data_IF_194360468626
#
_entry.id   IF_194360468626
#
_cell.length_a   1.000
_cell.length_b   1.000
_cell.length_c   1.000
_cell.angle_alpha   90.00
_cell.angle_beta   90.00
_cell.angle_gamma   90.00
#
_symmetry.space_group_name_H-M   'P 1'
#
loop_
_entity.id
_entity.type
_entity.pdbx_description
1 polymer ?
#
# COMPACT_ATOMS: atom_id res chain seq x y z
N UNK A 1 -6.76 0.70 -2.41
CA UNK A 1 -7.17 2.20 -1.69
C UNK A 1 -9.17 2.12 -2.03
N UNK A 2 -9.67 1.90 -1.32
CA UNK A 2 -11.06 3.53 -1.18
C UNK A 2 -11.17 4.08 0.15
N UNK A 3 -10.53 5.53 -0.21
CA UNK A 3 -10.72 6.81 1.20
C UNK A 3 -9.56 7.50 1.04
N UNK A 4 -8.41 7.18 -0.09
CA UNK A 4 -7.43 8.08 0.89
C UNK A 4 -7.43 9.09 -0.82
N UNK A 5 -7.84 9.79 -1.22
CA UNK A 5 -7.72 10.72 -2.35
C UNK A 5 -6.23 11.27 -2.18
N UNK A 6 -5.34 10.72 -2.95
CA UNK A 6 -3.98 11.42 -3.36
C UNK A 6 -4.81 12.85 -4.40
N UNK A 7 -4.51 14.10 -3.88
CA UNK A 7 -5.22 15.02 -4.88
C UNK A 7 -3.77 15.72 -5.03
N UNK A 8 -2.65 14.96 -5.18
CA UNK A 8 -1.63 15.21 -5.36
C UNK A 8 -0.23 14.08 -5.94
N UNK A 9 0.90 14.77 -6.58
CA UNK A 9 2.22 13.99 -7.00
C UNK A 9 2.75 13.27 -6.22
N UNK A 10 2.16 13.03 -5.10
CA UNK A 10 3.35 12.87 -4.12
C UNK A 10 2.51 11.61 -3.30
N UNK A 11 4.10 10.67 -2.94
CA UNK A 11 2.98 9.65 -1.96
C UNK A 11 2.60 10.05 -0.37
N UNK A 12 1.61 9.84 -0.46
CA UNK A 12 1.09 9.82 1.12
C UNK A 12 1.75 9.50 2.21
N UNK A 13 1.59 9.70 3.92
CA UNK A 13 2.08 9.11 4.97
C UNK A 13 2.19 7.70 4.72
N UNK A 14 0.77 6.71 4.18
CA UNK A 14 0.61 5.67 4.54
C UNK A 14 1.32 5.13 3.22
N UNK A 15 1.22 5.54 1.78
CA UNK A 15 2.34 5.35 1.26
C UNK A 15 3.45 4.82 1.45
N UNK A 16 4.48 5.91 1.94
CA UNK A 16 5.76 6.40 2.70
C UNK A 16 6.13 5.13 3.47
N UNK A 17 4.82 4.60 4.52
CA UNK A 17 5.20 3.70 5.46
C UNK A 17 5.52 2.72 4.85
N UNK A 18 4.61 2.02 3.88
CA UNK A 18 4.41 0.73 2.68
C UNK A 18 6.05 0.40 2.33
N UNK A 19 6.14 1.81 1.79
CA UNK A 19 7.48 1.42 1.15
C UNK A 19 8.35 1.75 2.22
N UNK A 20 8.76 2.03 2.90
CA UNK A 20 9.65 1.95 4.15
C UNK A 20 9.76 0.07 4.52
N UNK A 21 8.61 -0.28 4.72
CA UNK A 21 8.43 -1.66 5.43
C UNK A 21 9.09 -2.32 4.24
N UNK A 22 8.79 -2.09 2.78
CA UNK A 22 8.88 -2.86 2.13
C UNK A 22 10.38 -3.27 2.01
N UNK A 23 11.15 -1.98 1.60
CA UNK A 23 12.41 -1.75 1.58
C UNK A 23 13.40 -3.05 2.91
N UNK A 24 12.82 -2.87 4.17
CA UNK A 24 13.51 -3.07 5.53
C UNK A 24 13.16 -5.20 4.96
N UNK A 25 11.95 -5.34 4.35
CA UNK A 25 11.75 -6.22 3.85
C UNK A 25 12.41 -7.09 2.55
N UNK A 26 13.41 -6.53 2.21
CA UNK A 26 14.12 -6.67 1.14
C UNK A 26 15.72 -7.74 2.28
N UNK A 27 15.30 -9.15 1.95
CA UNK A 27 16.81 -10.17 2.14
C UNK A 27 17.86 -9.45 1.39
N UNK A 28 19.10 -9.07 2.31
CA UNK A 28 20.51 -9.23 2.18
C UNK A 28 21.33 -10.32 1.35
N UNK A 29 20.67 -11.58 1.54
CA UNK A 29 21.18 -13.02 1.73
C UNK A 29 20.65 -13.06 0.14
N UNK A 30 19.30 -12.41 -0.49
CA UNK A 30 18.77 -12.14 -2.21
C UNK A 30 20.19 -12.33 -3.22
N UNK A 31 19.72 -13.38 -4.09
CA UNK A 31 20.81 -13.19 -5.07
C UNK A 31 20.56 -11.94 -6.09
N UNK A 32 18.98 -11.63 -6.00
CA UNK A 32 18.11 -11.16 -6.76
C UNK A 32 16.59 -10.34 -5.81
N UNK A 33 16.88 -9.37 -5.95
CA UNK A 33 15.58 -8.34 -5.17
C UNK A 33 14.73 -7.85 -5.71
N UNK A 34 13.46 -8.05 -6.25
CA UNK A 34 12.40 -7.09 -6.92
C UNK A 34 11.29 -6.67 -6.25
N UNK A 35 11.33 -5.05 -6.42
CA UNK A 35 10.18 -4.68 -6.19
C UNK A 35 9.25 -4.70 -6.44
N UNK A 36 7.80 -5.09 -6.35
CA UNK A 36 7.08 -4.66 -6.79
C UNK A 36 5.83 -4.36 -6.32
N UNK A 37 5.32 -2.87 -7.50
CA UNK A 37 4.39 -1.79 -6.43
C UNK A 37 3.66 -2.14 -7.71
N UNK A 38 1.82 -2.23 -6.95
CA UNK A 38 0.42 -2.65 -7.55
C UNK A 38 -0.03 -1.22 -6.95
N UNK A 39 -1.06 -0.68 -7.89
CA UNK A 39 -1.97 0.13 -7.50
C UNK A 39 -2.26 0.91 -8.60
N UNK A 40 -3.51 1.55 -9.93
CA UNK A 40 -3.53 2.42 -10.47
C UNK A 40 -4.25 3.68 -9.72
N UNK A 41 -4.78 4.51 -10.88
CA UNK A 41 -4.90 5.71 -10.44
C UNK A 41 -6.16 6.11 -9.39
N UNK A 42 -6.35 5.77 -8.68
CA UNK A 42 -7.57 5.99 -7.37
C UNK A 42 -7.19 7.36 -7.28
N UNK A 43 -8.37 8.35 -7.39
CA UNK A 43 -8.75 10.05 -6.89
C UNK A 43 -7.23 10.88 -7.53
N UNK A 44 -6.56 10.33 -8.17
CA UNK A 44 -5.80 11.28 -9.14
C UNK A 44 -5.10 11.17 -10.24
N UNK A 45 -5.04 11.83 -11.27
CA UNK A 45 -4.44 11.12 -12.57
C UNK A 45 -2.97 10.18 -12.56
N UNK A 46 -2.17 10.36 -11.79
CA UNK A 46 -0.82 9.42 -11.45
C UNK A 46 -1.21 8.23 -10.55
N UNK A 47 -0.94 6.71 -11.24
CA UNK A 47 -0.91 5.52 -10.39
C UNK A 47 -0.46 5.55 -9.44
N UNK A 48 -0.68 4.86 -8.18
CA UNK A 48 -0.60 5.08 -7.14
C UNK A 48 1.22 4.28 -6.86
N UNK A 49 1.18 2.61 -8.05
CA UNK A 49 2.42 2.18 -8.13
C UNK A 49 3.81 3.29 -8.39
N UNK A 50 3.30 4.16 -9.13
CA UNK A 50 4.45 4.96 -10.01
C UNK A 50 4.73 6.11 -8.68
N UNK A 51 3.75 6.54 -7.93
CA UNK A 51 4.26 7.50 -6.66
C UNK A 51 4.78 7.16 -5.39
N UNK A 52 4.97 5.31 -5.32
CA UNK A 52 5.23 4.41 -4.31
C UNK A 52 6.87 4.55 -4.90
N UNK A 53 6.91 4.04 -6.38
CA UNK A 53 8.27 3.75 -7.12
C UNK A 53 9.50 5.22 -7.06
N UNK A 54 8.78 5.97 -7.47
CA UNK A 54 9.26 7.49 -6.87
C UNK A 54 9.83 7.86 -5.73
N UNK A 55 8.52 7.58 -4.90
CA UNK A 55 9.06 7.68 -3.34
C UNK A 55 10.41 6.61 -2.80
N UNK A 56 10.43 5.10 -3.39
CA UNK A 56 11.44 4.41 -3.12
C UNK A 56 12.88 4.44 -3.59
N UNK A 57 12.85 5.14 -4.94
CA UNK A 57 14.25 6.13 -5.40
C UNK A 57 14.75 7.03 -4.45
N UNK A 58 13.82 7.76 -4.40
CA UNK A 58 14.51 9.04 -3.13
C UNK A 58 14.34 8.31 -1.98
N UNK A 59 14.33 7.33 -1.56
CA UNK A 59 14.88 6.52 -0.31
C UNK A 59 16.66 5.80 -0.33
N UNK A 60 16.88 6.13 -1.96
CA UNK A 60 18.02 5.60 -2.14
C UNK A 60 18.29 3.60 -3.05
N UNK A 61 16.63 3.27 -3.04
CA UNK A 61 16.46 1.79 -3.50
C UNK A 61 17.08 1.95 -5.12
N UNK A 62 17.93 1.75 -5.49
CA UNK A 62 18.48 1.85 -6.76
C UNK A 62 18.39 0.04 -7.47
N UNK A 63 17.59 -0.94 -6.98
CA UNK A 63 17.28 -2.63 -7.24
C UNK A 63 16.05 -2.30 -8.44
N UNK A 64 16.15 -3.39 -8.89
CA UNK A 64 14.97 -3.52 -10.25
C UNK A 64 13.60 -3.06 -9.26
N UNK A 65 12.57 -2.50 -10.13
CA UNK A 65 11.30 -2.10 -9.62
C UNK A 65 10.59 -2.58 -10.99
N UNK A 66 9.27 -3.29 -10.49
CA UNK A 66 8.37 -3.70 -11.48
C UNK A 66 6.83 -3.10 -10.95
N UNK A 67 6.29 -2.47 -11.84
CA UNK A 67 5.12 -1.74 -11.33
C UNK A 67 3.89 -2.30 -11.93
N UNK A 68 2.96 -2.71 -11.12
CA UNK A 68 0.97 -2.66 -11.75
C UNK A 68 0.43 -1.45 -11.73
N UNK A 69 0.17 -0.47 -12.54
CA UNK A 69 -0.90 0.56 -12.15
C UNK A 69 -2.12 0.33 -12.76
N UNK A 70 -2.73 -0.63 -13.34
CA UNK A 70 -4.09 -0.80 -13.87
C UNK A 70 -5.19 -0.98 -12.81
N UNK A 71 -4.58 -2.02 -11.68
CA UNK A 71 -5.47 -2.26 -10.01
C UNK A 71 -6.12 -0.89 -9.82
N UNK A 72 -7.40 -0.98 -9.04
CA UNK A 72 -8.38 -0.29 -8.13
C UNK A 72 -9.12 -1.03 -6.95
N UNK A 73 -8.85 -2.20 -7.26
CA UNK A 73 -8.75 -3.15 -6.18
C UNK A 73 -7.64 -3.83 -4.90
N UNK A 74 -7.98 -4.23 -3.84
CA UNK A 74 -6.69 -5.31 -3.43
C UNK A 74 -6.78 -6.60 -3.92
N UNK A 75 -7.95 -7.25 -4.87
CA UNK A 75 -7.95 -8.20 -5.57
C UNK A 75 -7.37 -8.10 -6.76
N UNK A 76 -7.45 -7.06 -7.64
CA UNK A 76 -6.85 -6.52 -8.77
C UNK A 76 -5.26 -7.05 -8.54
N UNK A 77 -5.33 -5.76 -7.53
CA UNK A 77 -3.47 -5.71 -7.40
C UNK A 77 -3.01 -7.05 -7.00
N UNK A 78 -3.82 -8.13 -6.99
CA UNK A 78 -2.79 -9.47 -6.64
C UNK A 78 -3.06 -10.15 -7.45
N UNK A 79 -3.78 -10.08 -8.49
CA UNK A 79 -4.58 -11.13 -9.39
C UNK A 79 -3.15 -10.55 -10.92
N UNK A 80 -3.37 -8.88 -10.93
CA UNK A 80 -2.52 -9.07 -11.80
C UNK A 80 -0.89 -8.89 -11.60
N UNK A 81 -0.76 -8.56 -10.56
CA UNK A 81 0.55 -8.77 -10.10
C UNK A 81 1.38 -10.34 -10.11
N UNK A 82 0.27 -11.22 -10.44
CA UNK A 82 0.65 -12.79 -10.65
C UNK A 82 1.62 -12.81 -11.48
N UNK A 83 1.82 -12.36 -12.79
CA UNK A 83 2.79 -12.18 -13.50
C UNK A 83 4.25 -11.92 -13.26
N UNK A 84 4.10 -10.75 -12.51
CA UNK A 84 4.95 -10.23 -11.47
C UNK A 84 5.87 -10.72 -10.85
N UNK A 85 5.31 -11.53 -10.18
CA UNK A 85 6.17 -12.46 -9.30
C UNK A 85 6.38 -14.37 -9.38
N UNK A 86 6.07 -14.62 -10.73
CA UNK A 86 5.71 -16.03 -11.45
C UNK A 86 7.19 -16.91 -10.85
N UNK A 87 8.63 -15.65 -11.38
CA UNK A 87 9.57 -16.10 -11.16
C UNK A 87 10.27 -16.45 -9.61
N UNK A 88 9.66 -15.80 -8.93
CA UNK A 88 10.13 -15.27 -7.54
C UNK A 88 9.96 -17.04 -6.48
N UNK A 89 11.13 -17.09 -6.13
CA UNK A 89 11.43 -17.97 -5.00
C UNK A 89 10.88 -18.36 -3.62
N UNK A 90 10.66 -16.49 -3.45
CA UNK A 90 10.29 -15.99 -2.01
C UNK A 90 9.37 -14.95 -2.28
N UNK A 91 8.00 -14.98 -1.66
CA UNK A 91 7.21 -13.50 -1.72
C UNK A 91 7.30 -12.98 -0.81
N UNK A 92 7.12 -11.99 -0.31
CA UNK A 92 6.99 -10.83 0.54
C UNK A 92 5.58 -10.01 0.07
N UNK A 93 4.59 -9.66 0.69
CA UNK A 93 3.27 -8.96 0.48
C UNK A 93 3.59 -7.93 1.57
N UNK A 94 3.83 -6.45 1.58
CA UNK A 94 3.79 -5.36 2.32
C UNK A 94 2.29 -4.07 1.66
N UNK A 95 1.53 -4.56 2.74
CA UNK A 95 0.59 -3.52 2.97
C UNK A 95 0.41 -2.87 4.40
N UNK A 96 -0.89 -2.42 4.49
CA UNK A 96 -1.56 -2.43 6.19
C UNK A 96 -2.43 -3.62 6.60
N UNK A 97 -2.30 -3.52 8.31
CA UNK A 97 -2.21 -5.38 8.51
C UNK A 97 -3.66 -5.70 7.72
N UNK A 98 -4.66 -5.14 7.63
CA UNK A 98 -5.58 -6.13 6.97
C UNK A 98 -5.99 -6.55 5.80
N UNK A 99 -5.36 -5.39 4.88
CA UNK A 99 -4.87 -5.35 3.36
C UNK A 99 -4.00 -6.53 3.40
N UNK A 100 -3.06 -6.41 3.96
CA UNK A 100 -2.19 -7.83 3.91
C UNK A 100 -2.61 -8.77 4.03
N UNK A 101 -2.91 -9.29 4.55
CA UNK A 101 -3.67 -10.77 4.93
C UNK A 101 -5.31 -10.98 4.08
N UNK A 102 -5.54 -9.78 3.51
CA UNK A 102 -6.44 -9.87 2.33
C UNK A 102 -5.67 -10.65 0.88
N UNK A 103 -4.75 -9.52 1.25
CA UNK A 103 -3.77 -9.95 -0.28
C UNK A 103 -3.29 -11.30 -0.38
N UNK A 104 -2.65 -11.73 0.87
CA UNK A 104 -2.67 -13.22 1.29
C UNK A 104 -3.32 -13.90 1.09
N UNK A 105 -4.65 -14.07 1.15
CA UNK A 105 -6.03 -14.92 1.15
C UNK A 105 -6.01 -15.13 -0.47
N UNK A 106 -6.07 -13.91 -1.08
CA UNK A 106 -6.62 -13.86 -2.58
C UNK A 106 -5.52 -14.28 -3.25
N UNK A 107 -4.24 -14.00 -2.78
CA UNK A 107 -2.99 -14.66 -3.62
C UNK A 107 -3.28 -16.49 -3.60
N UNK A 108 -3.92 -16.72 -2.42
CA UNK A 108 -3.73 -18.40 -1.91
C UNK A 108 -4.74 -19.19 -2.84
N UNK A 109 -5.87 -17.95 -3.19
CA UNK A 109 -7.03 -18.57 -3.87
C UNK A 109 -6.61 -18.44 -5.37
N UNK A 110 -6.10 -17.52 -6.22
CA UNK A 110 -5.86 -17.85 -7.08
C UNK A 110 -4.54 -18.40 -7.70
N UNK A 111 -3.53 -18.21 -7.02
CA UNK A 111 -2.44 -18.78 -7.41
C UNK A 111 -1.94 -19.97 -6.38
N UNK A 112 -2.33 -20.70 -5.32
CA UNK A 112 -1.71 -21.46 -4.33
C UNK A 112 -0.53 -21.93 -4.94
N UNK A 113 0.25 -22.47 -6.01
CA UNK A 113 1.79 -22.37 -5.99
C UNK A 113 2.86 -20.85 -5.42
N UNK A 114 2.29 -19.77 -5.72
CA UNK A 114 2.74 -18.89 -5.53
C UNK A 114 2.52 -18.48 -3.94
N UNK A 115 0.74 -18.93 -3.59
CA UNK A 115 0.67 -18.91 -1.87
C UNK A 115 1.51 -19.87 -1.08
N UNK A 116 2.16 -20.73 -1.48
CA UNK A 116 3.17 -21.60 -0.88
C UNK A 116 4.40 -20.76 -0.79
N UNK A 117 4.69 -20.03 -1.49
CA UNK A 117 6.38 -18.99 -1.47
C UNK A 117 6.17 -18.07 -0.72
N UNK A 118 4.97 -17.17 0.05
CA UNK A 118 4.85 -16.41 0.89
C UNK A 118 5.40 -16.79 2.34
N UNK A 119 6.47 -15.26 2.09
CA UNK A 119 6.81 -15.26 3.09
C UNK A 119 6.29 -14.16 4.18
N UNK A 120 6.89 -14.29 5.22
CA UNK A 120 6.64 -12.96 6.34
C UNK A 120 7.42 -12.31 5.89
N UNK A 121 6.85 -10.71 5.34
CA UNK A 121 7.38 -9.75 5.54
C UNK A 121 8.11 -8.81 6.81
N UNK A 122 8.84 -8.23 7.06
CA UNK A 122 9.37 -7.59 8.33
C UNK A 122 7.98 -6.22 8.86
N UNK A 123 6.65 -6.34 7.94
CA UNK A 123 5.88 -5.31 8.50
C UNK A 123 5.02 -5.05 9.81
N UNK A 124 5.84 -5.58 10.60
CA UNK A 124 5.03 -5.29 11.81
C UNK A 124 6.43 -5.50 13.24
N UNK A 125 6.77 -4.68 13.28
CA UNK A 125 6.55 -4.07 15.13
C UNK A 125 5.13 -3.72 15.45
N UNK A 126 4.44 -4.43 16.28
CA UNK A 126 3.17 -4.50 16.93
C UNK A 126 2.94 -3.32 17.70
N UNK A 127 4.06 -2.33 17.90
CA UNK A 127 3.78 -1.15 18.73
C UNK A 127 3.19 0.23 17.96
N UNK A 128 3.92 -0.08 16.16
CA UNK A 128 3.58 1.47 15.53
C UNK A 128 1.79 1.35 14.63
N UNK A 129 1.27 0.94 15.45
CA UNK A 129 -0.43 0.97 14.72
C UNK A 129 -1.20 1.95 15.66
N UNK A 130 -0.26 2.20 17.10
CA UNK A 130 -0.92 2.98 18.27
C UNK A 130 -0.76 4.32 17.65
N UNK A 131 0.23 4.49 16.96
CA UNK A 131 0.68 6.32 16.86
C UNK A 131 -0.39 6.06 15.56
N UNK A 132 -1.09 5.88 14.88
CA UNK A 132 -2.02 6.10 13.65
C UNK A 132 -3.48 6.81 14.45
N UNK A 133 -3.38 5.97 15.56
CA UNK A 133 -4.92 6.58 16.33
C UNK A 133 -5.07 7.74 16.66
N UNK A 134 -3.99 8.34 17.48
CA UNK A 134 -4.31 9.55 17.34
C UNK A 134 -4.42 10.45 16.54
N UNK A 135 -4.13 10.53 14.98
CA UNK A 135 -4.26 11.25 14.20
C UNK A 135 -5.43 11.41 13.33
N UNK A 136 -5.82 10.00 13.44
CA UNK A 136 -7.37 9.68 12.91
C UNK A 136 -8.51 10.66 13.80
N UNK A 137 -8.07 10.55 15.70
CA UNK A 137 -8.84 11.02 15.98
C UNK A 137 -9.22 12.65 16.15
N UNK A 138 -7.92 13.26 16.07
CA UNK A 138 -7.82 14.47 15.60
C UNK A 138 -8.94 15.24 14.43
N UNK A 139 -8.77 14.33 13.64
CA UNK A 139 -9.29 14.83 11.88
C UNK A 139 -10.87 14.27 12.43
N UNK A 140 -11.44 13.44 12.72
CA UNK A 140 -12.46 12.97 13.26
C UNK A 140 -13.33 14.52 14.39
N UNK A 141 -12.64 15.08 14.57
CA UNK A 141 -13.30 16.47 15.44
C UNK A 141 -13.39 16.95 14.87
N UNK A 142 -12.31 17.31 13.99
CA UNK A 142 -12.27 18.12 12.92
C UNK A 142 -13.45 18.33 11.62
N UNK A 143 -13.70 17.12 11.49
CA UNK A 143 -14.90 17.21 10.75
C UNK A 143 -16.17 17.26 10.91
N UNK A 144 -16.61 16.95 12.72
CA UNK A 144 -17.70 16.87 13.06
C UNK A 144 -17.71 18.63 13.46
N UNK A 145 -16.74 19.70 14.06
CA UNK A 145 -16.79 21.17 14.27
C UNK A 145 -17.11 21.36 12.89
N UNK A 146 -17.24 21.02 11.92
CA UNK A 146 -17.61 21.89 10.86
C UNK A 146 -18.96 21.80 10.11
N UNK A 147 -19.67 19.85 10.45
CA UNK A 147 -21.06 19.93 10.19
C UNK A 147 -21.90 20.69 11.21
N UNK A 148 -21.45 21.18 12.45
CA UNK A 148 -21.93 21.97 13.43
C UNK A 148 -22.13 23.87 13.00
N UNK A 149 -21.44 23.86 12.35
CA UNK A 149 -21.06 25.20 11.65
C UNK A 149 -21.86 25.50 10.33
N UNK A 150 -22.47 24.08 9.68
CA UNK A 150 -23.27 24.22 8.38
C UNK A 150 -24.52 24.34 8.68
N UNK A 151 -24.81 24.22 9.33
CA UNK A 151 -26.72 23.61 9.83
C UNK A 151 -27.54 24.68 10.21
N UNK A 152 -26.99 25.93 10.46
CA UNK A 152 -27.20 27.42 10.94
C UNK A 152 -27.81 28.15 10.25
N UNK A 153 -28.04 27.92 8.77
CA UNK A 153 -28.50 29.18 7.86
C UNK A 153 -29.15 28.13 6.58
N UNK A 154 -30.10 27.97 6.42
CA UNK A 154 -31.41 28.10 5.62
C UNK A 154 -32.92 27.82 5.95
N UNK A 155 -33.90 28.95 5.91
CA UNK A 155 -34.45 29.22 6.39
C UNK A 155 -35.68 28.59 6.00
N UNK A 156 -36.83 29.17 6.70
CA UNK A 156 -38.52 29.80 6.19
C UNK A 156 -39.18 29.54 7.92
#
# INVERSE_FOLDING_TARGET
>A
MLGFRNRGTHANAVNRYRVRAALRSLSPDAGEAVLVLCGGAVGGDVPEAELLAAYARRRGYAGPVRLETLSRTTRENVQNATGLIEDADAIRIVSNSPHAELARAYLWELRPDLGRRLQRAKEQRLGEVLYMKPYSAVRGLSALARYDRGTGDEGA
#
